data_IF_464906284853
#
_entry.id   IF_464906284853
#
_cell.length_a   1.000
_cell.length_b   1.000
_cell.length_c   1.000
_cell.angle_alpha   90.00
_cell.angle_beta   90.00
_cell.angle_gamma   90.00
#
_symmetry.space_group_name_H-M   'P 1'
#
loop_
_entity.id
_entity.type
_entity.pdbx_description
1 polymer ?
#
# COMPACT_ATOMS: atom_id res chain seq x y z
N UNK A 1 15.72 -1.24 -6.64
CA UNK A 1 14.63 -0.44 -6.18
C UNK A 1 13.63 -1.58 -5.65
N UNK A 2 13.03 -0.50 -4.73
CA UNK A 2 12.56 -0.98 -3.40
C UNK A 2 10.74 -1.76 -3.58
N UNK A 3 10.64 -1.84 -4.81
CA UNK A 3 9.31 -2.71 -5.19
C UNK A 3 8.55 -2.19 -5.76
N UNK A 4 7.30 -2.47 -5.89
CA UNK A 4 6.00 -2.03 -6.47
C UNK A 4 4.71 -2.11 -5.44
N UNK A 5 4.62 -0.90 -4.73
CA UNK A 5 2.99 -1.52 -3.49
C UNK A 5 2.20 -1.07 -4.37
N UNK A 6 0.82 -1.86 -3.75
CA UNK A 6 -0.59 -1.69 -3.98
C UNK A 6 -1.19 -1.31 -2.91
N UNK A 7 -1.83 -0.26 -3.19
CA UNK A 7 -2.15 0.61 -1.98
C UNK A 7 -4.17 0.37 -2.18
N UNK A 8 -4.38 -0.21 -1.21
CA UNK A 8 -5.71 -0.34 -1.57
C UNK A 8 -6.93 0.89 -0.92
N UNK A 9 -7.91 0.69 -1.37
CA UNK A 9 -8.90 1.88 -0.53
C UNK A 9 -8.66 1.70 1.06
N UNK A 10 -8.99 3.13 1.83
CA UNK A 10 -8.60 2.53 3.44
C UNK A 10 -7.52 1.92 3.84
N UNK A 11 -6.11 2.20 3.20
CA UNK A 11 -4.81 2.22 3.43
C UNK A 11 -4.25 3.32 3.10
N UNK A 12 -3.23 3.36 3.51
CA UNK A 12 -2.19 4.42 3.06
C UNK A 12 -0.86 4.16 2.71
N UNK A 13 0.18 4.57 2.14
CA UNK A 13 1.56 4.34 1.78
C UNK A 13 2.15 5.59 3.09
N UNK A 14 2.75 5.05 3.91
CA UNK A 14 3.84 6.02 4.16
C UNK A 14 4.92 6.17 3.21
N UNK A 15 5.49 7.24 3.07
CA UNK A 15 6.64 7.85 2.04
C UNK A 15 7.47 8.70 2.61
N UNK A 16 8.80 7.83 2.84
CA UNK A 16 10.29 8.33 3.56
C UNK A 16 10.68 9.96 3.07
N UNK A 17 11.33 10.88 3.52
CA UNK A 17 11.50 12.24 3.14
C UNK A 17 12.75 11.84 1.77
N UNK A 18 12.84 11.91 1.03
CA UNK A 18 13.61 12.21 -0.31
C UNK A 18 13.80 10.77 -0.83
N UNK A 19 12.80 10.09 -0.57
CA UNK A 19 12.69 9.18 -1.26
C UNK A 19 11.92 9.04 -2.76
N UNK A 20 12.68 8.79 -3.82
CA UNK A 20 12.23 8.63 -4.82
C UNK A 20 11.07 7.46 -5.46
N UNK A 21 9.73 7.79 -5.75
CA UNK A 21 8.91 7.48 -6.21
C UNK A 21 7.91 8.11 -7.26
N UNK A 22 7.36 6.66 -7.64
CA UNK A 22 6.33 6.57 -8.88
C UNK A 22 4.96 6.53 -8.54
N UNK A 23 3.95 7.60 -8.57
CA UNK A 23 2.10 7.13 -8.11
C UNK A 23 1.64 6.57 -9.35
N UNK A 24 0.79 5.50 -9.53
CA UNK A 24 -0.10 5.94 -10.47
C UNK A 24 -1.20 5.12 -9.98
N UNK A 25 -2.15 5.95 -10.19
CA UNK A 25 -3.89 5.42 -9.47
C UNK A 25 -4.99 5.53 -10.74
N UNK A 26 -5.65 4.13 -10.29
CA UNK A 26 -6.47 3.87 -10.89
C UNK A 26 -7.96 3.64 -10.57
N UNK A 27 -8.63 4.19 -11.05
CA UNK A 27 -10.16 4.34 -10.42
C UNK A 27 -10.45 4.55 -8.92
N UNK A 28 -9.53 5.30 -8.43
CA UNK A 28 -9.68 5.84 -6.44
C UNK A 28 -8.97 7.10 -6.89
N UNK A 29 -9.42 8.05 -5.66
CA UNK A 29 -8.93 8.93 -5.22
C UNK A 29 -8.03 9.41 -4.04
N UNK A 30 -6.94 9.64 -3.97
CA UNK A 30 -6.19 9.64 -2.56
C UNK A 30 -6.31 11.31 -1.87
N UNK A 31 -6.00 11.30 -0.47
CA UNK A 31 -5.69 12.61 -0.09
C UNK A 31 -3.96 12.23 0.31
N UNK A 32 -3.05 13.10 0.25
CA UNK A 32 -2.29 12.97 1.07
C UNK A 32 -1.95 14.04 2.41
N UNK A 33 -0.98 13.69 2.95
CA UNK A 33 -0.49 14.61 4.18
C UNK A 33 0.84 14.81 4.42
N UNK A 34 1.55 16.35 3.81
CA UNK A 34 2.39 16.56 4.49
C UNK A 34 2.74 16.91 5.79
N UNK A 35 4.16 16.56 6.20
CA UNK A 35 4.70 16.37 7.56
C UNK A 35 5.92 17.05 7.10
N UNK A 36 6.27 18.16 8.38
CA UNK A 36 7.47 18.58 8.42
C UNK A 36 8.28 18.31 9.12
N UNK A 37 9.61 18.19 8.83
CA UNK A 37 10.65 17.58 9.19
C UNK A 37 10.40 17.88 10.55
N UNK A 38 10.47 16.75 12.02
CA UNK A 38 10.37 17.02 13.27
C UNK A 38 8.71 17.11 13.75
N UNK A 39 7.77 16.55 12.91
CA UNK A 39 6.42 16.86 13.71
C UNK A 39 6.09 15.32 14.28
N UNK A 40 6.82 14.55 13.90
CA UNK A 40 6.47 13.32 14.36
C UNK A 40 7.88 12.34 15.04
N UNK A 41 7.57 11.92 15.75
CA UNK A 41 9.29 11.14 16.83
C UNK A 41 10.33 10.72 15.56
N UNK A 42 11.32 10.71 16.08
CA UNK A 42 12.40 10.04 14.97
C UNK A 42 12.68 8.57 14.49
N UNK A 43 11.74 7.92 15.02
CA UNK A 43 11.72 6.52 15.07
C UNK A 43 10.48 6.21 13.48
N UNK A 44 10.84 6.47 12.75
CA UNK A 44 9.84 6.31 11.63
C UNK A 44 11.04 5.96 10.51
N UNK A 45 10.18 4.41 9.98
CA UNK A 45 10.74 3.87 8.75
C UNK A 45 11.24 4.33 7.87
N UNK A 46 12.70 4.12 7.26
CA UNK A 46 13.09 4.96 6.44
C UNK A 46 12.77 4.41 4.92
N UNK A 47 11.54 3.47 4.75
CA UNK A 47 11.48 2.34 3.58
C UNK A 47 10.39 2.86 3.51
N UNK A 48 9.36 2.75 2.35
CA UNK A 48 7.99 2.96 1.94
C UNK A 48 7.20 1.24 2.04
N UNK A 49 6.42 1.75 3.32
CA UNK A 49 5.32 1.11 3.67
C UNK A 49 3.94 1.21 3.30
N UNK A 50 2.88 0.17 3.39
CA UNK A 50 1.81 0.26 3.43
C UNK A 50 1.11 0.34 5.10
N UNK A 51 0.07 1.07 5.42
CA UNK A 51 -0.18 1.48 6.89
C UNK A 51 -1.91 1.30 6.63
N UNK A 52 -2.24 0.74 8.06
CA UNK A 52 -3.47 0.81 8.16
C UNK A 52 -3.92 2.17 8.32
N UNK A 53 -5.37 2.48 7.49
CA UNK A 53 -5.95 3.98 8.29
C UNK A 53 -7.13 3.17 9.26
N UNK A 54 -6.60 3.54 10.66
CA UNK A 54 -8.24 3.67 11.58
C UNK A 54 -9.36 4.08 11.03
N UNK A 55 -10.58 3.88 11.86
CA UNK A 55 -11.85 4.97 10.91
C UNK A 55 -11.65 5.77 11.69
N UNK A 56 -11.11 6.10 12.99
CA UNK A 56 -10.47 7.81 13.37
C UNK A 56 -9.77 8.44 12.71
N UNK A 57 -8.51 8.07 12.53
CA UNK A 57 -7.70 8.11 11.33
C UNK A 57 -8.22 8.87 9.93
N UNK A 58 -9.55 7.85 9.18
CA UNK A 58 -10.13 8.43 8.32
C UNK A 58 -10.49 10.06 8.72
N UNK A 59 -11.63 9.47 9.71
CA UNK A 59 -12.14 10.81 9.89
C UNK A 59 -11.68 11.96 9.86
N UNK A 60 -10.31 12.16 11.06
CA UNK A 60 -9.78 12.91 10.67
C UNK A 60 -8.92 13.58 10.09
N UNK A 61 -8.32 12.65 8.53
CA UNK A 61 -8.21 13.07 7.74
C UNK A 61 -8.97 13.45 6.37
N UNK A 62 -10.51 13.50 6.28
CA UNK A 62 -11.41 14.02 6.44
C UNK A 62 -11.53 15.44 6.43
N UNK A 63 -11.96 15.39 7.62
CA UNK A 63 -12.15 16.81 8.29
C UNK A 63 -10.40 17.56 8.25
N UNK A 64 -9.81 17.19 8.08
CA UNK A 64 -8.32 18.36 7.72
C UNK A 64 -8.24 19.03 5.85
N UNK A 65 -9.38 18.15 5.34
CA UNK A 65 -8.66 18.45 4.32
C UNK A 65 -10.10 20.07 3.62
N UNK A 66 -10.41 19.92 4.66
CA UNK A 66 -11.43 21.49 4.59
C UNK A 66 -10.97 22.25 5.84
N UNK A 67 -9.95 22.04 5.88
CA UNK A 67 -9.13 23.07 7.20
C UNK A 67 -8.50 23.97 5.76
N UNK A 68 -8.06 25.70 6.72
CA UNK A 68 -7.92 26.86 5.95
C UNK A 68 -6.33 26.14 6.07
N UNK A 69 -5.46 26.91 5.28
CA UNK A 69 -4.10 27.12 5.18
C UNK A 69 -3.30 27.35 6.48
N UNK A 70 -4.01 28.63 6.89
CA UNK A 70 -3.58 29.34 8.13
C UNK A 70 -4.72 29.16 9.09
N UNK A 71 -4.45 28.28 10.24
CA UNK A 71 -5.86 27.93 11.18
C UNK A 71 -5.02 28.32 12.56
N UNK A 72 -6.44 28.27 13.04
CA UNK A 72 -6.31 28.64 15.00
C UNK A 72 -5.59 27.36 15.42
N UNK A 73 -4.01 27.94 15.66
CA UNK A 73 -3.32 26.59 16.59
C UNK A 73 -3.96 25.86 17.84
N UNK A 74 -4.60 27.11 18.36
CA UNK A 74 -5.40 27.11 20.07
C UNK A 74 -6.92 26.82 19.96
N UNK A 75 -7.04 26.43 18.85
CA UNK A 75 -8.79 26.06 18.19
C UNK A 75 -8.81 24.89 18.09
N UNK A 76 -9.98 24.64 17.18
CA UNK A 76 -10.74 23.17 17.41
C UNK A 76 -9.78 22.57 15.85
N UNK A 77 -9.12 23.31 15.07
CA UNK A 77 -8.30 23.00 14.05
C UNK A 77 -6.95 22.45 14.08
N UNK A 78 -6.42 23.30 14.87
CA UNK A 78 -4.98 23.06 16.04
C UNK A 78 -5.52 21.95 17.35
N UNK A 79 -6.22 20.96 17.62
CA UNK A 79 -6.89 20.28 18.10
C UNK A 79 -7.05 18.76 16.94
N UNK A 80 -7.42 19.13 16.06
CA UNK A 80 -7.72 18.15 15.77
C UNK A 80 -6.05 17.71 14.56
N UNK A 81 -5.53 18.74 14.40
CA UNK A 81 -3.78 18.43 13.91
C UNK A 81 -3.32 18.06 15.01
N UNK A 82 -3.06 17.93 16.21
CA UNK A 82 -2.26 17.47 16.95
C UNK A 82 -2.79 16.19 17.23
N UNK A 83 -3.94 15.68 17.25
CA UNK A 83 -4.73 14.43 17.41
C UNK A 83 -4.12 13.15 16.06
N UNK A 84 -4.10 14.16 15.40
CA UNK A 84 -3.55 13.68 13.77
C UNK A 84 -2.55 13.21 13.65
N UNK A 85 -1.21 13.76 14.57
CA UNK A 85 -0.24 13.61 14.62
C UNK A 85 0.33 12.66 16.26
N UNK A 86 -0.71 12.12 16.43
CA UNK A 86 -0.73 10.98 17.76
C UNK A 86 -1.29 9.57 17.25
N UNK A 87 -2.78 10.35 16.04
CA UNK A 87 -2.99 8.72 15.71
C UNK A 87 -1.72 8.31 14.37
N UNK A 88 -1.30 9.25 13.79
CA UNK A 88 0.22 8.90 12.88
C UNK A 88 1.48 8.19 14.04
N UNK A 89 1.67 8.39 15.42
CA UNK A 89 2.53 7.47 15.68
C UNK A 89 2.38 6.36 15.92
N UNK A 90 1.01 5.95 16.04
CA UNK A 90 0.18 4.37 16.06
C UNK A 90 0.26 3.69 14.99
N UNK A 91 0.42 4.14 14.02
CA UNK A 91 0.18 3.34 12.42
C UNK A 91 0.84 2.60 12.75
N UNK A 92 0.18 1.05 12.29
CA UNK A 92 1.23 -0.28 12.32
C UNK A 92 1.29 -0.17 10.60
N UNK A 93 2.74 -0.61 10.69
CA UNK A 93 3.03 -1.05 9.59
C UNK A 93 2.22 -2.46 9.22
N UNK A 94 1.54 -2.60 7.84
CA UNK A 94 1.12 -4.10 7.34
C UNK A 94 1.95 -4.77 6.62
N UNK A 95 2.07 -5.75 6.56
CA UNK A 95 2.47 -6.55 6.21
C UNK A 95 2.04 -6.97 4.21
N UNK A 96 1.22 -5.75 4.12
CA UNK A 96 0.64 -5.98 2.74
C UNK A 96 1.47 -5.36 1.31
N UNK A 97 2.54 -5.78 1.48
CA UNK A 97 3.76 -5.92 1.02
C UNK A 97 3.07 -6.70 -0.51
N UNK A 98 2.59 -6.69 -1.81
CA UNK A 98 1.90 -7.57 -3.23
C UNK A 98 3.46 -7.09 -3.75
N UNK A 99 4.58 -7.59 -4.37
CA UNK A 99 5.56 -7.79 -4.98
C UNK A 99 5.34 -8.25 -6.25
N UNK A 100 4.95 -6.88 -6.83
CA UNK A 100 5.02 -7.62 -8.54
C UNK A 100 6.78 -7.75 -9.03
N UNK A 101 6.39 -8.56 -10.03
CA UNK A 101 7.35 -9.53 -10.67
C UNK A 101 8.30 -8.52 -11.20
N UNK A 102 9.41 -8.67 -11.71
CA UNK A 102 10.01 -7.99 -12.46
C UNK A 102 9.71 -8.38 -13.98
N UNK A 103 9.68 -9.56 -14.02
CA UNK A 103 9.49 -10.30 -15.32
C UNK A 103 7.68 -9.61 -16.06
N UNK A 104 8.14 -9.39 -17.55
CA UNK A 104 6.93 -8.26 -18.05
C UNK A 104 5.74 -9.48 -18.25
N UNK A 105 5.41 -10.59 -18.63
CA UNK A 105 4.15 -11.70 -18.97
C UNK A 105 3.73 -11.52 -17.44
N UNK A 106 4.69 -12.18 -16.26
CA UNK A 106 3.99 -12.31 -15.36
C UNK A 106 3.73 -11.31 -14.38
N UNK A 107 3.77 -10.03 -14.80
CA UNK A 107 3.62 -8.99 -14.14
C UNK A 107 2.49 -8.11 -15.00
N UNK A 108 1.92 -8.41 -16.21
CA UNK A 108 0.71 -8.44 -16.84
C UNK A 108 -0.28 -9.35 -16.03
N UNK A 109 -0.06 -10.31 -15.80
CA UNK A 109 -0.91 -11.34 -14.71
C UNK A 109 -0.93 -10.60 -13.90
N UNK A 110 -0.20 -10.75 -12.87
CA UNK A 110 -0.49 -9.61 -11.71
C UNK A 110 -1.11 -8.62 -11.35
N UNK A 111 -0.81 -8.03 -12.59
CA UNK A 111 -1.62 -6.59 -12.60
C UNK A 111 -2.78 -7.02 -12.84
N UNK A 112 -3.21 -7.89 -14.05
CA UNK A 112 -4.62 -8.05 -14.51
C UNK A 112 -5.69 -8.30 -12.95
N UNK A 113 -4.72 -9.71 -12.26
CA UNK A 113 -5.66 -10.68 -11.30
C UNK A 113 -5.70 -9.34 -9.90
N UNK A 114 -4.95 -8.04 -10.11
CA UNK A 114 -4.96 -7.24 -8.72
C UNK A 114 -6.48 -6.33 -8.90
N UNK A 115 -6.73 -6.42 -10.54
CA UNK A 115 -7.92 -5.77 -10.60
C UNK A 115 -8.89 -6.35 -10.61
N UNK A 116 -9.17 -7.86 -10.63
CA UNK A 116 -10.32 -8.40 -9.97
C UNK A 116 -9.49 -9.33 -9.49
N UNK A 117 -9.48 -9.45 -8.02
CA UNK A 117 -9.25 -10.99 -7.66
C UNK A 117 -9.90 -11.73 -7.07
N UNK A 118 -9.48 -12.97 -7.35
CA UNK A 118 -10.24 -14.42 -7.08
C UNK A 118 -9.98 -15.22 -6.19
N UNK A 119 -9.67 -15.48 -4.91
CA UNK A 119 -9.57 -16.33 -4.15
C UNK A 119 -9.18 -17.68 -4.42
N UNK A 120 -10.02 -18.30 -5.33
CA UNK A 120 -9.93 -19.45 -6.31
C UNK A 120 -8.71 -19.44 -7.62
N UNK A 121 -8.00 -18.30 -7.76
CA UNK A 121 -7.31 -18.58 -8.97
C UNK A 121 -6.60 -19.70 -8.51
N UNK A 122 -5.72 -20.14 -9.69
CA UNK A 122 -4.68 -21.41 -9.25
C UNK A 122 -3.58 -21.25 -9.55
N UNK A 123 -2.27 -21.45 -9.45
CA UNK A 123 -0.70 -21.64 -9.88
C UNK A 123 -1.13 -22.92 -11.31
N UNK A 124 -2.22 -23.92 -11.20
CA UNK A 124 -2.78 -24.46 -12.38
C UNK A 124 -3.34 -24.33 -13.78
N UNK A 125 -4.41 -22.79 -13.37
CA UNK A 125 -4.53 -22.22 -14.36
C UNK A 125 -3.71 -20.99 -14.81
N UNK A 126 -2.81 -20.20 -14.07
CA UNK A 126 -1.01 -19.69 -14.37
C UNK A 126 -0.43 -20.15 -15.17
N UNK A 127 0.28 -21.23 -14.99
CA UNK A 127 1.30 -21.77 -15.27
C UNK A 127 1.59 -22.27 -16.89
N UNK A 128 0.12 -22.27 -17.44
CA UNK A 128 0.09 -22.64 -19.72
C UNK A 128 -0.37 -21.81 -19.49
N UNK A 129 -0.54 -20.70 -19.74
CA UNK A 129 -0.14 -19.19 -20.10
C UNK A 129 0.94 -18.69 -19.95
N UNK A 130 1.68 -19.27 -19.16
CA UNK A 130 2.95 -18.86 -19.54
C UNK A 130 3.98 -19.77 -20.39
N UNK A 131 3.31 -20.63 -20.35
CA UNK A 131 3.65 -21.97 -21.32
C UNK A 131 4.59 -22.82 -20.30
N UNK A 132 4.44 -23.06 -19.01
CA UNK A 132 5.19 -23.46 -18.23
C UNK A 132 4.77 -25.05 -17.22
N UNK A 133 5.56 -25.67 -16.82
CA UNK A 133 4.76 -26.27 -16.29
C UNK A 133 4.54 -26.14 -14.57
N UNK A 134 3.63 -26.67 -14.01
CA UNK A 134 3.32 -25.87 -12.44
C UNK A 134 4.61 -26.13 -11.43
N UNK A 135 5.07 -26.94 -11.87
CA UNK A 135 6.53 -26.96 -10.80
C UNK A 135 7.71 -25.60 -11.14
N UNK A 136 7.78 -25.36 -12.78
CA UNK A 136 8.15 -24.15 -13.09
C UNK A 136 8.16 -22.93 -13.00
N UNK A 137 6.71 -23.04 -12.93
CA UNK A 137 5.59 -21.83 -12.64
C UNK A 137 6.05 -21.30 -11.16
N UNK A 138 5.72 -22.57 -9.74
CA UNK A 138 5.96 -22.31 -8.85
C UNK A 138 7.35 -21.56 -8.17
N UNK A 139 8.79 -22.80 -8.74
CA UNK A 139 9.53 -21.78 -8.45
C UNK A 139 9.97 -20.40 -9.70
N UNK A 140 9.74 -20.33 -10.57
CA UNK A 140 9.88 -19.06 -11.23
C UNK A 140 9.22 -17.74 -10.91
N UNK A 141 7.67 -18.08 -10.12
CA UNK A 141 6.69 -17.19 -9.50
C UNK A 141 7.65 -16.53 -8.14
N UNK A 142 8.09 -17.84 -7.25
CA UNK A 142 8.83 -17.18 -5.70
C UNK A 142 10.39 -16.56 -5.80
N UNK A 143 11.07 -17.05 -7.22
CA UNK A 143 12.16 -16.07 -8.07
C UNK A 143 11.87 -14.59 -8.16
N UNK A 144 10.62 -14.80 -8.71
CA UNK A 144 10.49 -13.46 -9.09
C UNK A 144 9.73 -12.67 -8.15
N UNK A 145 9.02 -13.03 -7.13
CA UNK A 145 8.34 -12.15 -6.14
C UNK A 145 8.89 -12.44 -5.13
N UNK A 146 9.59 -13.15 -4.21
CA UNK A 146 10.06 -13.89 -3.28
C UNK A 146 8.76 -14.88 -2.17
N UNK A 147 7.47 -14.44 -3.00
CA UNK A 147 6.32 -15.32 -2.29
C UNK A 147 5.76 -17.00 -3.17
N UNK A 148 5.66 -17.59 -2.10
CA UNK A 148 4.69 -18.75 -2.68
C UNK A 148 3.17 -17.75 -3.64
N UNK A 149 2.76 -18.59 -4.47
CA UNK A 149 1.91 -18.00 -5.26
C UNK A 149 0.31 -17.88 -4.48
N UNK A 150 -0.06 -19.11 -3.54
CA UNK A 150 -1.12 -19.12 -2.92
C UNK A 150 -0.76 -17.73 -1.50
N UNK A 151 0.30 -17.53 -0.55
CA UNK A 151 0.66 -16.34 -0.01
C UNK A 151 0.30 -14.96 -0.86
N UNK A 152 0.82 -14.65 -2.11
CA UNK A 152 0.93 -13.81 -2.79
C UNK A 152 -0.99 -13.22 -3.30
N UNK A 153 -1.57 -14.49 -3.80
CA UNK A 153 -2.76 -14.28 -3.94
C UNK A 153 -3.75 -13.76 -2.65
N UNK A 154 -2.95 -14.26 -1.79
CA UNK A 154 -4.29 -14.55 -0.40
C UNK A 154 -3.55 -13.18 0.35
N UNK A 155 -3.02 -12.75 0.38
CA UNK A 155 -2.65 -10.97 0.14
C UNK A 155 -2.75 -10.24 -0.75
N UNK A 156 -3.36 -10.72 -1.63
CA UNK A 156 -4.17 -9.42 -2.76
C UNK A 156 -5.47 -9.52 -2.61
N UNK A 157 -6.24 -10.95 -2.27
CA UNK A 157 -7.22 -11.01 -2.06
C UNK A 157 -7.71 -10.18 -0.82
N UNK A 158 -6.77 -10.29 0.54
CA UNK A 158 -7.21 -9.91 1.82
C UNK A 158 -6.90 -7.56 1.23
N UNK A 159 -6.46 -7.68 0.92
CA UNK A 159 -6.14 -6.17 0.33
C UNK A 159 -6.74 -5.47 -0.45
N UNK A 160 -7.77 -6.30 -1.40
CA UNK A 160 -8.66 -5.76 -1.81
C UNK A 160 -9.66 -6.10 -2.10
N UNK A 161 -10.23 -6.77 -0.75
CA UNK A 161 -11.70 -6.99 -0.46
C UNK A 161 -12.15 -6.06 0.53
#
# INVERSE_FOLDING_TARGET
QQGNWVVPPQHAVWLPPQMPHAVRMVGVTTRSLYLEPGALPAERPQVCQVVSVTPLMRQLLMAAVDMPLEYEQQGRDGALAALLLHELARLQPLPLHIPLPADPRLGELCRAFLQHPDAHDSAQRWAPRLYMSIRTFSRFFRAQTGLPFSQWRQRACVVLA
#
